data_IF_713215163178
#
_entry.id   IF_713215163178
#
_cell.length_a   1.000
_cell.length_b   1.000
_cell.length_c   1.000
_cell.angle_alpha   90.00
_cell.angle_beta   90.00
_cell.angle_gamma   90.00
#
_symmetry.space_group_name_H-M   'P 1'
#
loop_
_entity.id
_entity.type
_entity.pdbx_description
1 polymer ?
#
# COMPACT_ATOMS: atom_id res chain seq x y z
N UNK A 1 5.01 -55.62 -7.55
CA UNK A 1 5.23 -54.28 -7.96
C UNK A 1 5.11 -54.47 -9.26
N UNK A 2 4.68 -53.25 -10.56
CA UNK A 2 3.34 -52.57 -9.83
C UNK A 2 2.82 -52.23 -10.52
N UNK A 3 1.53 -51.77 -10.48
CA UNK A 3 0.33 -51.35 -11.57
C UNK A 3 0.99 -50.41 -12.52
N UNK A 4 0.77 -50.58 -13.87
CA UNK A 4 0.28 -49.55 -14.72
C UNK A 4 -0.73 -49.50 -15.58
N UNK A 5 -1.73 -48.31 -14.23
CA UNK A 5 -2.84 -47.98 -14.83
C UNK A 5 -2.83 -47.28 -16.22
N UNK A 6 -3.31 -47.29 -17.02
CA UNK A 6 -4.10 -46.21 -18.28
C UNK A 6 -4.21 -45.25 -17.71
N UNK A 7 -3.80 -44.37 -18.28
CA UNK A 7 -4.51 -42.75 -18.61
C UNK A 7 -5.35 -42.65 -19.72
N UNK A 8 -6.12 -42.39 -19.76
CA UNK A 8 -7.00 -42.08 -21.38
C UNK A 8 -6.93 -40.81 -21.54
N UNK A 9 -6.95 -40.09 -22.53
CA UNK A 9 -6.29 -38.73 -23.07
C UNK A 9 -7.47 -38.12 -22.76
N UNK A 10 -7.76 -37.24 -22.04
CA UNK A 10 -8.71 -36.17 -22.09
C UNK A 10 -8.53 -35.09 -23.68
N UNK A 11 -9.51 -35.12 -24.31
CA UNK A 11 -9.91 -33.98 -25.21
C UNK A 11 -10.53 -32.60 -24.82
N UNK A 12 -9.24 -31.48 -25.07
CA UNK A 12 -9.35 -30.12 -25.51
C UNK A 12 -9.68 -29.81 -26.79
N UNK A 13 -11.44 -29.13 -26.12
CA UNK A 13 -11.97 -28.59 -27.21
C UNK A 13 -11.65 -27.29 -27.62
N UNK A 14 -10.83 -26.75 -28.47
CA UNK A 14 -9.97 -25.63 -29.28
C UNK A 14 -11.67 -25.10 -29.58
N UNK A 15 -12.58 -24.38 -29.57
CA UNK A 15 -13.53 -23.17 -30.37
C UNK A 15 -12.74 -22.07 -30.95
N UNK A 16 -12.50 -22.35 -32.39
CA UNK A 16 -12.75 -21.25 -33.22
C UNK A 16 -13.47 -20.33 -33.29
N UNK A 17 -13.28 -18.92 -33.17
CA UNK A 17 -13.36 -17.92 -34.06
C UNK A 17 -13.00 -16.31 -33.14
N UNK A 18 -12.46 -15.46 -33.98
CA UNK A 18 -12.46 -15.10 -35.43
C UNK A 18 -11.69 -14.01 -36.06
N UNK A 19 -10.98 -14.27 -37.37
CA UNK A 19 -10.03 -13.94 -38.43
C UNK A 19 -10.71 -12.18 -38.46
N UNK A 20 -9.46 -11.43 -37.87
CA UNK A 20 -9.27 -9.77 -38.77
C UNK A 20 -8.10 -9.90 -39.64
N UNK A 21 -8.37 -10.37 -40.89
CA UNK A 21 -7.21 -9.21 -41.48
C UNK A 21 -6.33 -8.23 -41.46
N UNK A 22 -5.15 -8.00 -41.21
CA UNK A 22 -4.93 -6.62 -42.33
C UNK A 22 -3.46 -6.96 -42.50
N UNK A 23 -3.21 -7.33 -43.96
CA UNK A 23 -1.86 -7.17 -44.75
C UNK A 23 -0.82 -5.79 -44.18
N UNK A 24 0.02 -6.30 -44.20
CA UNK A 24 1.52 -5.15 -44.82
C UNK A 24 2.47 -6.17 -44.58
N UNK A 25 3.05 -6.97 -45.46
CA UNK A 25 3.89 -6.72 -46.52
C UNK A 25 5.71 -5.90 -46.39
N UNK A 26 5.99 -6.36 -46.08
CA UNK A 26 7.75 -5.99 -46.77
C UNK A 26 8.41 -5.08 -45.78
N UNK A 27 9.66 -6.32 -45.60
CA UNK A 27 10.65 -4.89 -44.78
C UNK A 27 12.03 -5.68 -43.79
N UNK A 28 12.37 -6.79 -44.07
CA UNK A 28 13.63 -7.38 -43.39
C UNK A 28 14.81 -6.69 -44.11
N UNK A 29 15.01 -5.52 -43.36
CA UNK A 29 16.23 -4.87 -43.65
C UNK A 29 17.24 -5.26 -42.34
N UNK A 30 18.28 -6.27 -42.70
CA UNK A 30 19.38 -6.49 -42.20
C UNK A 30 20.23 -5.42 -41.97
N UNK A 31 20.25 -4.35 -40.92
CA UNK A 31 21.81 -3.33 -40.68
C UNK A 31 22.92 -4.23 -39.71
N UNK A 32 23.36 -4.79 -40.40
CA UNK A 32 24.84 -5.00 -39.96
C UNK A 32 25.82 -3.79 -39.63
N UNK A 33 26.79 -4.12 -38.83
CA UNK A 33 28.21 -3.54 -38.43
C UNK A 33 28.16 -2.12 -38.31
N UNK A 34 28.64 -2.00 -36.57
CA UNK A 34 29.02 -0.68 -36.25
C UNK A 34 29.37 -0.56 -35.12
N UNK A 35 29.80 -1.95 -34.28
CA UNK A 35 30.80 -1.45 -33.16
C UNK A 35 32.26 -0.46 -33.27
N UNK A 36 31.99 0.60 -32.81
CA UNK A 36 33.19 1.98 -32.92
C UNK A 36 33.26 1.98 -31.30
N UNK A 37 34.23 0.56 -31.48
CA UNK A 37 34.99 1.35 -29.97
C UNK A 37 35.64 2.54 -29.78
N UNK A 38 35.05 3.69 -29.01
CA UNK A 38 35.58 5.00 -29.08
C UNK A 38 36.30 4.94 -27.32
N UNK A 39 37.28 4.67 -27.23
CA UNK A 39 38.41 4.59 -26.14
C UNK A 39 38.39 6.14 -26.04
N UNK A 40 37.50 6.91 -25.26
CA UNK A 40 37.97 8.07 -24.75
C UNK A 40 38.26 8.05 -23.29
N UNK A 41 39.62 8.31 -23.14
CA UNK A 41 40.22 8.91 -21.45
C UNK A 41 39.65 9.76 -21.22
N UNK A 42 38.36 10.04 -20.79
CA UNK A 42 38.18 11.25 -19.74
C UNK A 42 38.94 11.34 -18.37
N UNK A 43 40.25 12.06 -18.48
CA UNK A 43 40.43 12.57 -16.77
C UNK A 43 39.71 12.95 -16.31
N UNK A 44 39.44 12.05 -14.66
CA UNK A 44 38.88 12.49 -13.80
C UNK A 44 39.42 13.78 -12.96
N UNK A 45 38.53 14.84 -12.67
CA UNK A 45 38.87 16.09 -12.03
C UNK A 45 39.05 15.89 -10.55
N UNK A 46 40.46 15.95 -9.97
CA UNK A 46 40.90 15.29 -8.75
C UNK A 46 39.96 16.14 -7.44
N UNK A 47 38.77 15.97 -7.28
CA UNK A 47 37.99 16.20 -6.30
C UNK A 47 38.58 16.18 -5.23
N UNK A 48 38.97 17.65 -4.43
CA UNK A 48 39.37 17.36 -2.97
C UNK A 48 38.91 17.45 -2.07
N UNK A 49 38.39 16.47 -1.76
CA UNK A 49 37.30 16.31 -0.26
C UNK A 49 38.06 16.55 0.61
N UNK A 50 37.96 17.62 1.45
CA UNK A 50 38.53 18.10 2.69
C UNK A 50 37.31 17.34 4.15
N UNK A 51 37.76 17.13 4.98
CA UNK A 51 36.99 16.63 5.60
C UNK A 51 36.69 17.88 6.58
N UNK A 52 35.46 18.57 7.04
CA UNK A 52 34.49 19.24 7.09
C UNK A 52 34.00 18.49 8.39
N UNK A 53 35.13 18.45 9.93
CA UNK A 53 34.64 17.67 11.23
C UNK A 53 33.82 18.93 12.04
N UNK A 54 32.81 18.50 11.89
CA UNK A 54 31.78 19.45 12.89
C UNK A 54 30.70 18.70 13.64
N UNK A 55 30.96 18.78 14.42
CA UNK A 55 30.67 18.28 16.09
C UNK A 55 28.96 18.42 15.92
N UNK A 56 28.66 17.47 16.06
CA UNK A 56 26.42 17.39 16.94
C UNK A 56 26.91 17.88 18.36
N UNK A 57 26.70 19.00 18.39
CA UNK A 57 25.84 19.80 19.70
C UNK A 57 24.69 19.44 20.38
N UNK A 58 25.52 18.54 21.48
CA UNK A 58 24.19 17.94 22.72
C UNK A 58 23.13 19.00 22.89
N UNK A 59 21.86 18.26 22.40
CA UNK A 59 20.57 18.97 22.73
C UNK A 59 19.95 18.06 23.81
N UNK A 60 20.01 18.63 25.10
CA UNK A 60 19.43 17.94 26.21
C UNK A 60 17.94 18.01 26.00
N UNK A 61 17.75 16.83 26.23
CA UNK A 61 16.40 16.54 25.87
C UNK A 61 15.80 16.62 27.76
N UNK A 62 14.89 17.50 28.21
CA UNK A 62 13.85 17.90 29.33
C UNK A 62 12.95 17.04 29.17
N UNK A 63 12.83 16.25 30.02
CA UNK A 63 11.99 15.28 30.18
C UNK A 63 10.88 16.08 31.08
N UNK A 64 9.54 16.66 30.06
CA UNK A 64 8.67 17.05 31.17
C UNK A 64 7.61 15.76 31.58
N UNK A 65 7.70 15.77 32.72
CA UNK A 65 6.82 14.68 33.83
C UNK A 65 5.89 15.16 33.42
N UNK A 66 4.51 14.45 32.88
CA UNK A 66 3.02 14.74 33.03
C UNK A 66 2.20 14.50 34.50
N UNK A 67 2.06 15.64 35.29
CA UNK A 67 1.34 15.83 36.54
C UNK A 67 0.30 15.26 36.39
N UNK A 68 -0.16 14.27 37.13
CA UNK A 68 -1.65 13.84 37.38
C UNK A 68 -2.49 14.89 37.98
N UNK A 69 -3.38 15.82 37.45
CA UNK A 69 -4.29 16.10 37.96
C UNK A 69 -5.80 15.29 38.70
N UNK A 70 -5.72 15.13 39.28
CA UNK A 70 -6.39 14.43 40.85
C UNK A 70 -7.68 15.27 41.10
N UNK A 71 -9.01 14.56 40.07
CA UNK A 71 -10.28 15.32 40.40
C UNK A 71 -11.00 14.93 41.18
N UNK A 72 -11.31 15.52 42.27
CA UNK A 72 -11.95 15.57 43.48
C UNK A 72 -13.63 15.28 43.01
N UNK A 73 -14.00 14.06 43.69
CA UNK A 73 -15.33 13.63 44.27
C UNK A 73 -15.56 15.14 44.71
N UNK A 74 -17.19 15.28 44.55
CA UNK A 74 -18.37 15.73 44.96
C UNK A 74 -19.25 15.44 44.69
N UNK A 75 -19.99 14.17 45.09
CA UNK A 75 -21.19 13.56 45.43
C UNK A 75 -22.40 14.82 45.78
N UNK A 76 -23.52 15.72 45.29
CA UNK A 76 -24.20 15.88 45.58
C UNK A 76 -25.64 15.77 44.72
N UNK A 77 -26.62 14.84 45.59
CA UNK A 77 -27.82 13.74 45.38
C UNK A 77 -28.51 14.87 45.72
N UNK A 78 -30.08 14.75 45.05
CA UNK A 78 -31.26 15.09 45.49
C UNK A 78 -32.29 15.22 44.33
N UNK A 79 -32.54 14.16 43.67
CA UNK A 79 -34.19 14.23 43.91
C UNK A 79 -34.72 12.76 43.56
N UNK A 80 -35.11 12.01 44.58
CA UNK A 80 -36.06 10.52 44.17
C UNK A 80 -37.18 10.98 43.50
N UNK A 81 -38.13 9.73 43.23
CA UNK A 81 -38.31 8.82 43.52
C UNK A 81 -38.62 7.50 42.08
N UNK A 82 -38.33 6.27 42.97
CA UNK A 82 -39.57 4.81 42.73
C UNK A 82 -39.45 3.85 41.85
N UNK A 83 -38.15 3.24 41.62
CA UNK A 83 -38.35 1.39 41.21
C UNK A 83 -39.81 1.30 41.73
N UNK A 84 -40.25 1.22 40.22
CA UNK A 84 -41.65 0.27 40.29
C UNK A 84 -41.60 -0.76 39.27
N UNK A 85 -41.32 -2.01 39.52
CA UNK A 85 -41.74 -3.28 38.66
C UNK A 85 -41.55 -3.14 37.00
N UNK A 86 -41.08 -4.20 36.90
CA UNK A 86 -41.22 -4.94 35.49
C UNK A 86 -42.60 -5.37 34.86
N UNK A 87 -43.60 -5.00 35.16
CA UNK A 87 -45.28 -5.72 34.99
C UNK A 87 -46.01 -4.33 34.33
N UNK A 88 -45.85 -3.70 34.16
CA UNK A 88 -46.76 -2.64 33.52
C UNK A 88 -46.84 -1.98 32.33
N UNK A 89 -46.76 -2.75 31.57
CA UNK A 89 -46.22 -2.51 29.87
C UNK A 89 -47.12 -2.79 28.99
N UNK A 90 -48.72 -3.03 29.93
CA UNK A 90 -49.82 -3.09 28.75
C UNK A 90 -50.45 -2.14 29.95
N UNK A 91 -51.40 -1.45 29.03
CA UNK A 91 -52.54 -0.38 29.57
C UNK A 91 -51.57 0.97 30.03
N UNK A 92 -51.65 1.88 29.16
CA UNK A 92 -51.71 3.10 29.71
C UNK A 92 -51.34 4.07 28.40
N UNK A 93 -52.07 4.74 27.71
CA UNK A 93 -51.63 5.98 27.08
C UNK A 93 -51.00 7.13 27.26
N UNK A 94 -50.05 7.83 26.39
CA UNK A 94 -49.29 9.44 26.55
C UNK A 94 -48.77 9.83 27.14
N UNK A 95 -47.74 10.47 26.74
CA UNK A 95 -46.80 11.85 26.79
C UNK A 95 -45.46 11.33 26.49
N UNK A 96 -44.95 11.80 25.23
CA UNK A 96 -43.62 12.29 25.57
C UNK A 96 -42.07 11.48 26.13
N UNK A 97 -41.63 11.01 25.31
CA UNK A 97 -39.93 10.88 25.13
C UNK A 97 -39.16 10.36 24.06
N UNK A 98 -39.51 11.14 22.47
CA UNK A 98 -38.53 10.45 21.55
C UNK A 98 -36.99 10.79 22.18
N UNK A 99 -36.98 9.87 22.79
CA UNK A 99 -35.02 9.56 23.12
C UNK A 99 -34.68 9.77 21.68
N UNK A 100 -33.90 10.49 21.38
CA UNK A 100 -33.31 10.83 20.41
C UNK A 100 -31.88 9.56 20.21
N UNK A 101 -32.23 9.24 19.46
CA UNK A 101 -30.94 8.24 19.57
C UNK A 101 -29.65 9.04 19.60
N UNK A 102 -29.07 8.52 20.10
CA UNK A 102 -27.55 8.95 20.66
C UNK A 102 -26.62 8.11 19.79
N UNK A 103 -26.68 8.62 18.52
CA UNK A 103 -25.66 7.92 17.52
C UNK A 103 -24.51 8.15 17.60
N UNK A 104 -23.82 7.64 18.76
CA UNK A 104 -22.56 7.44 18.73
C UNK A 104 -21.47 7.32 17.08
N UNK A 105 -21.48 8.51 16.10
CA UNK A 105 -20.64 8.32 15.09
C UNK A 105 -19.33 8.51 15.31
N UNK A 106 -18.91 6.80 15.41
CA UNK A 106 -17.32 7.05 15.95
C UNK A 106 -16.98 7.69 14.48
N UNK A 107 -16.16 8.79 14.46
CA UNK A 107 -15.47 9.49 13.46
C UNK A 107 -14.48 8.68 13.37
N UNK A 108 -14.26 8.10 12.43
CA UNK A 108 -13.16 6.95 11.68
C UNK A 108 -11.80 7.86 11.87
N UNK A 109 -11.07 7.88 12.74
CA UNK A 109 -9.67 8.69 11.85
C UNK A 109 -8.86 8.38 10.95
N UNK A 110 -8.38 8.69 10.17
CA UNK A 110 -8.14 8.78 9.11
C UNK A 110 -8.68 7.45 7.93
N UNK A 111 -9.65 7.68 7.96
CA UNK A 111 -9.89 6.56 6.23
C UNK A 111 -8.94 6.89 5.24
N UNK A 112 -8.58 5.73 4.97
CA UNK A 112 -7.77 6.33 3.41
C UNK A 112 -8.68 6.82 2.36
N UNK A 113 -8.28 7.76 1.05
CA UNK A 113 -9.49 8.58 0.54
C UNK A 113 -9.64 7.86 -0.47
N UNK A 114 -9.44 6.48 -1.00
CA UNK A 114 -9.84 5.95 -2.20
C UNK A 114 -10.48 4.80 -1.70
N UNK A 115 -10.70 4.43 -2.90
CA UNK A 115 -12.32 2.69 -2.85
C UNK A 115 -11.28 2.01 -2.22
N UNK A 116 -12.42 0.97 -1.64
CA UNK A 116 -12.16 -0.19 -0.20
C UNK A 116 -11.02 -0.54 -1.07
N UNK A 117 -10.61 -1.04 -2.72
CA UNK A 117 -10.08 -2.26 -3.38
C UNK A 117 -8.80 -1.04 -2.93
N UNK A 118 -8.55 0.08 -3.72
CA UNK A 118 -7.14 1.08 -3.63
C UNK A 118 -6.88 1.12 -2.28
N UNK A 119 -8.00 1.64 -1.18
CA UNK A 119 -7.08 1.23 0.29
C UNK A 119 -7.04 0.05 0.54
N UNK A 120 -6.78 -1.41 -0.02
CA UNK A 120 -6.32 -2.20 0.47
C UNK A 120 -4.73 -2.00 -0.10
N UNK A 121 -4.11 -1.41 -0.36
CA UNK A 121 -3.23 -1.16 -1.45
C UNK A 121 -2.51 0.22 0.35
N UNK A 122 -2.84 0.60 0.81
CA UNK A 122 -2.32 1.38 1.63
C UNK A 122 -1.89 0.70 2.72
N UNK A 123 -0.33 0.57 2.84
CA UNK A 123 0.41 0.26 4.44
C UNK A 123 1.75 -0.25 4.42
N UNK A 124 2.37 -0.87 4.74
CA UNK A 124 3.79 -1.54 4.92
C UNK A 124 3.74 -2.72 4.42
N UNK A 125 4.91 -2.92 3.48
CA UNK A 125 5.17 -4.30 3.50
C UNK A 125 6.30 -4.96 3.34
N UNK A 126 6.64 -6.05 2.79
CA UNK A 126 8.03 -6.70 3.10
C UNK A 126 8.17 -7.28 1.57
N UNK A 127 9.29 -6.98 1.04
CA UNK A 127 9.47 -7.17 -0.22
C UNK A 127 11.18 -8.25 -0.46
N UNK A 128 10.65 -9.67 -0.97
CA UNK A 128 11.60 -10.41 -0.65
C UNK A 128 13.04 -10.76 -1.37
N UNK A 129 12.66 -9.42 -2.06
CA UNK A 129 14.16 -9.35 -2.94
C UNK A 129 14.92 -8.61 -2.11
N UNK A 130 14.17 -7.50 -1.13
CA UNK A 130 15.09 -6.52 -0.26
C UNK A 130 14.55 -6.93 1.16
N UNK A 131 14.95 -8.08 1.74
CA UNK A 131 14.77 -8.86 3.08
C UNK A 131 15.53 -7.69 3.89
N UNK A 132 16.57 -6.79 4.04
CA UNK A 132 16.87 -5.56 4.86
C UNK A 132 16.27 -4.50 4.74
N UNK A 133 15.00 -4.23 3.41
CA UNK A 133 14.15 -3.05 3.50
C UNK A 133 12.83 -3.23 3.64
N UNK A 134 12.30 -1.77 3.23
CA UNK A 134 10.87 -1.73 3.62
C UNK A 134 10.23 -1.14 2.21
N UNK A 135 9.03 -1.38 1.91
CA UNK A 135 7.93 -0.51 1.38
C UNK A 135 6.57 0.31 1.83
N UNK A 136 6.63 0.92 1.76
CA UNK A 136 5.36 2.02 2.27
C UNK A 136 4.31 2.38 1.32
N UNK A 137 2.83 2.25 0.80
CA UNK A 137 1.78 2.07 0.13
C UNK A 137 1.48 3.47 0.28
N UNK A 138 0.87 4.80 -0.11
CA UNK A 138 0.08 5.76 0.54
C UNK A 138 -0.65 5.96 -0.43
N UNK A 139 -1.95 5.53 -0.57
CA UNK A 139 -3.14 6.12 -1.74
C UNK A 139 -3.56 7.55 -1.35
N UNK A 140 -3.16 8.13 -2.51
CA UNK A 140 -3.67 9.54 -2.49
C UNK A 140 -5.57 9.50 -3.33
N UNK A 141 -5.87 10.14 -2.76
CA UNK A 141 -7.59 10.45 -3.05
C UNK A 141 -7.73 10.62 -4.24
N UNK A 142 -6.90 10.99 -5.35
CA UNK A 142 -7.14 11.39 -7.07
C UNK A 142 -7.13 9.82 -7.18
N UNK A 143 -6.84 8.99 -7.06
CA UNK A 143 -6.71 7.77 -7.74
C UNK A 143 -5.24 7.55 -8.09
N UNK A 144 -3.98 7.68 -7.56
CA UNK A 144 -2.72 7.82 -7.55
C UNK A 144 -2.68 7.29 -6.18
N UNK A 145 -0.71 6.39 -6.28
CA UNK A 145 -0.24 6.24 -4.56
C UNK A 145 0.62 6.89 -4.86
N UNK A 146 1.70 6.94 -3.54
CA UNK A 146 2.91 7.55 -3.74
C UNK A 146 3.42 6.14 -2.92
N UNK A 147 5.00 5.31 -3.36
CA UNK A 147 5.50 4.11 -3.01
C UNK A 147 6.44 4.89 -2.76
N UNK A 148 7.15 4.67 -1.43
CA UNK A 148 8.54 4.72 -0.70
C UNK A 148 9.39 3.84 -0.03
N UNK A 149 10.68 3.80 0.30
CA UNK A 149 10.98 2.63 0.79
C UNK A 149 12.60 2.61 0.30
N UNK A 150 13.25 1.51 1.12
CA UNK A 150 14.50 1.68 0.92
C UNK A 150 14.66 0.03 0.93
N UNK A 151 16.09 -0.14 0.10
CA UNK A 151 16.44 -1.36 -1.02
C UNK A 151 17.19 -2.30 0.23
N UNK A 152 18.35 -1.93 1.37
CA UNK A 152 18.85 -2.45 2.15
C UNK A 152 19.23 -1.09 3.23
N UNK A 153 19.18 -1.98 5.04
CA UNK A 153 19.09 -0.65 5.87
C UNK A 153 19.48 0.65 5.88
N UNK A 154 20.65 0.50 5.39
CA UNK A 154 21.60 1.64 4.93
C UNK A 154 21.56 2.44 3.70
N UNK A 155 20.15 1.88 2.86
CA UNK A 155 20.25 2.37 1.55
C UNK A 155 19.44 3.85 1.37
N UNK A 156 19.43 4.91 0.30
CA UNK A 156 18.99 6.07 0.27
C UNK A 156 17.22 5.70 0.45
N UNK A 157 16.46 6.32 0.84
CA UNK A 157 14.85 6.23 0.54
C UNK A 157 14.45 6.64 -0.73
N UNK A 158 13.68 5.92 -1.57
CA UNK A 158 13.55 6.20 -2.99
C UNK A 158 11.99 6.58 -2.71
N UNK A 159 11.07 7.11 -3.59
CA UNK A 159 9.72 7.56 -4.32
C UNK A 159 9.45 7.00 -5.39
N UNK A 160 8.41 6.10 -5.93
CA UNK A 160 7.72 6.19 -7.01
C UNK A 160 6.55 6.89 -7.00
N UNK A 161 5.06 7.11 -7.82
CA UNK A 161 4.00 7.16 -8.03
C UNK A 161 3.58 5.73 -8.72
N UNK A 162 2.46 5.73 -8.85
CA UNK A 162 1.70 4.68 -9.18
C UNK A 162 0.36 5.68 -9.83
N UNK A 163 -0.41 4.51 -10.42
CA UNK A 163 -1.93 5.00 -11.09
C UNK A 163 -2.56 3.97 -10.29
N UNK A 164 -3.84 4.46 -10.52
CA UNK A 164 -5.06 3.08 -10.27
C UNK A 164 -5.45 2.86 -11.55
N UNK A 165 -5.55 1.64 -12.23
CA UNK A 165 -6.65 1.56 -13.34
C UNK A 165 -7.60 0.35 -12.88
N UNK A 166 -8.65 0.83 -12.49
CA UNK A 166 -10.03 -0.31 -11.63
C UNK A 166 -8.89 -0.47 -10.32
N UNK A 167 -9.20 -2.10 -10.11
CA UNK A 167 -8.51 -2.75 -9.24
C UNK A 167 -6.94 -2.68 -8.73
N UNK A 168 -6.51 -2.61 -10.04
CA UNK A 168 -4.75 -2.72 -10.42
C UNK A 168 -3.85 -1.74 -9.83
N UNK A 169 -3.17 -1.53 -9.52
CA UNK A 169 -1.95 -0.11 -9.52
C UNK A 169 -1.30 -0.35 -10.16
N UNK A 170 -0.60 0.65 -11.23
CA UNK A 170 0.66 0.76 -12.20
C UNK A 170 1.57 1.66 -11.49
N UNK A 171 2.77 0.82 -11.34
CA UNK A 171 4.08 1.38 -10.51
C UNK A 171 4.87 2.16 -11.66
N UNK A 172 4.94 3.46 -11.18
CA UNK A 172 6.53 3.99 -12.46
C UNK A 172 7.69 3.33 -11.96
N UNK A 173 8.29 2.75 -12.23
CA UNK A 173 9.79 2.36 -11.88
C UNK A 173 11.01 2.67 -12.46
N UNK A 174 10.83 3.52 -13.35
CA UNK A 174 11.63 4.35 -14.36
C UNK A 174 12.83 5.07 -13.36
N UNK A 175 12.24 5.61 -11.96
CA UNK A 175 13.65 6.71 -11.14
C UNK A 175 14.35 5.80 -10.47
N UNK A 176 13.80 3.98 -10.45
CA UNK A 176 14.85 3.02 -9.87
C UNK A 176 15.67 2.26 -11.28
N UNK A 177 15.33 2.64 -12.18
CA UNK A 177 16.22 2.14 -14.07
C UNK A 177 14.68 1.42 -14.23
N UNK A 178 13.67 0.68 -13.74
CA UNK A 178 12.83 -0.08 -14.06
C UNK A 178 12.38 0.31 -14.77
N UNK A 179 10.80 -0.50 -15.26
CA UNK A 179 9.98 -0.14 -16.50
C UNK A 179 8.78 0.74 -16.06
N UNK A 180 7.93 1.75 -16.83
CA UNK A 180 7.11 2.41 -16.36
C UNK A 180 5.90 1.61 -16.44
N UNK A 181 4.95 1.93 -15.60
CA UNK A 181 3.72 1.50 -15.29
C UNK A 181 3.24 -0.29 -15.09
N UNK A 182 4.35 -0.63 -14.20
CA UNK A 182 5.01 -2.17 -13.97
C UNK A 182 3.03 -2.45 -13.20
N UNK A 183 2.31 -3.14 -14.02
CA UNK A 183 1.00 -3.77 -13.34
C UNK A 183 1.22 -4.31 -11.94
N UNK A 184 0.28 -4.24 -11.41
CA UNK A 184 0.55 -5.04 -9.87
C UNK A 184 -1.08 -5.01 -9.66
N UNK A 185 -1.44 -6.19 -9.02
CA UNK A 185 -2.84 -6.90 -8.32
C UNK A 185 -2.47 -6.91 -6.78
N UNK A 186 -3.27 -6.46 -6.10
CA UNK A 186 -3.50 -7.26 -4.52
C UNK A 186 -4.31 -8.01 -4.74
N UNK A 187 -3.63 -9.19 -3.97
CA UNK A 187 -4.38 -10.34 -3.63
C UNK A 187 -3.69 -11.51 -2.23
N UNK A 188 -4.44 -11.69 -1.33
CA UNK A 188 -4.24 -12.61 -0.35
C UNK A 188 -3.26 -12.07 0.61
N UNK A 189 -3.65 -10.61 0.42
CA UNK A 189 -3.10 -9.17 1.66
C UNK A 189 -1.41 -9.11 0.79
N UNK A 190 -1.24 -9.35 -0.09
CA UNK A 190 0.38 -8.74 -1.17
C UNK A 190 0.22 -8.17 -1.90
N UNK A 191 0.81 -7.23 -3.01
CA UNK A 191 0.72 -6.48 -4.40
C UNK A 191 1.62 -7.78 -4.65
N UNK A 192 0.84 -8.16 -5.39
CA UNK A 192 1.74 -9.14 -6.94
C UNK A 192 2.52 -8.95 -7.94
N UNK A 193 3.39 -8.72 -8.45
CA UNK A 193 4.22 -8.56 -9.64
C UNK A 193 4.18 -9.82 -10.99
N UNK A 194 4.14 -9.11 -12.16
CA UNK A 194 4.37 -10.22 -13.29
C UNK A 194 5.32 -11.15 -13.32
N UNK A 195 6.28 -10.44 -12.61
CA UNK A 195 7.80 -11.38 -12.22
C UNK A 195 7.89 -12.11 -11.59
N UNK A 196 6.83 -12.62 -10.81
CA UNK A 196 6.50 -13.34 -9.64
C UNK A 196 6.97 -12.81 -8.34
N UNK A 197 7.20 -11.86 -8.05
CA UNK A 197 7.65 -10.87 -6.43
C UNK A 197 6.29 -10.93 -6.28
N UNK A 198 6.20 -10.33 -4.92
CA UNK A 198 4.96 -10.40 -4.18
C UNK A 198 5.39 -9.77 -2.88
N UNK A 199 4.80 -8.42 -2.87
CA UNK A 199 5.47 -7.77 -1.37
C UNK A 199 4.45 -8.19 -0.37
N UNK A 200 5.10 -8.46 0.57
CA UNK A 200 3.51 -8.76 1.54
C UNK A 200 3.47 -8.24 2.52
N UNK A 201 1.79 -7.77 3.08
CA UNK A 201 1.51 -6.52 4.23
C UNK A 201 2.06 -6.86 5.43
N UNK A 202 2.63 -5.75 5.99
CA UNK A 202 2.75 -5.88 7.62
C UNK A 202 2.11 -5.94 8.27
#
# INVERSE_FOLDING_TARGET
MSDYQAMEPYFVQTQSVGRFALASAIGVVAFCAGYALASGSMSMPTAHYAPSVTAPTLVQSHVVTPTALRATHSQDMADAPQELSRRQQLMGSAWSLAAGFWANRATAAGACPGSPVQCAYEGQYSDPFHPDGYRTVVVNGDGTATISGIDRADGPVWTLTGNFEGSSLLIDFRPKGGPANLLSNYKDGGIRFPDGNTWTKQ
#
